data_IF_549062205636
#
_entry.id   IF_549062205636
#
_cell.length_a   1.000
_cell.length_b   1.000
_cell.length_c   1.000
_cell.angle_alpha   90.00
_cell.angle_beta   90.00
_cell.angle_gamma   90.00
#
_symmetry.space_group_name_H-M   'P 1'
#
loop_
_entity.id
_entity.type
_entity.pdbx_description
1 polymer ?
#
# COMPACT_ATOMS: atom_id res chain seq x y z
N UNK A 1 -33.03 -6.90 -19.27
CA UNK A 1 -31.97 -6.20 -19.43
C UNK A 1 -31.20 -5.36 -18.46
N UNK A 2 -30.15 -6.03 -18.08
CA UNK A 2 -29.27 -5.73 -17.22
C UNK A 2 -28.45 -4.85 -18.30
N UNK A 3 -27.94 -3.66 -17.32
CA UNK A 3 -26.87 -2.52 -17.57
C UNK A 3 -26.00 -3.51 -17.12
N UNK A 4 -24.75 -3.49 -17.55
CA UNK A 4 -23.50 -3.79 -16.96
C UNK A 4 -22.87 -2.95 -16.53
N UNK A 5 -23.05 -2.43 -14.79
CA UNK A 5 -22.13 -1.79 -13.91
C UNK A 5 -21.06 -1.32 -15.14
N UNK A 6 -20.49 0.41 -15.21
CA UNK A 6 -20.04 0.04 -15.85
C UNK A 6 -18.60 -0.60 -15.77
N UNK A 7 -17.79 -1.38 -15.97
CA UNK A 7 -16.90 -2.00 -15.30
C UNK A 7 -15.57 -1.65 -14.47
N UNK A 8 -15.75 -1.50 -13.36
CA UNK A 8 -14.75 0.18 -12.72
C UNK A 8 -13.56 0.21 -12.67
N UNK A 9 -13.22 -1.20 -13.20
CA UNK A 9 -11.57 -1.05 -13.61
C UNK A 9 -11.00 -0.19 -14.51
N UNK A 10 -12.05 -0.14 -15.54
CA UNK A 10 -11.34 0.52 -17.09
C UNK A 10 -11.02 2.10 -16.82
N UNK A 11 -11.12 3.15 -16.12
CA UNK A 11 -10.37 3.84 -15.39
C UNK A 11 -9.27 4.17 -15.22
N UNK A 12 -8.00 4.26 -15.57
CA UNK A 12 -7.23 4.37 -15.75
C UNK A 12 -6.70 5.38 -13.49
N UNK A 13 -7.80 6.57 -13.99
CA UNK A 13 -7.76 7.20 -12.84
C UNK A 13 -8.37 6.76 -11.66
N UNK A 14 -9.11 5.69 -11.34
CA UNK A 14 -9.03 4.97 -10.25
C UNK A 14 -8.20 4.34 -8.92
N UNK A 15 -7.02 4.18 -9.73
CA UNK A 15 -5.84 3.66 -9.59
C UNK A 15 -5.11 4.79 -8.91
N UNK A 16 -5.19 5.74 -9.07
CA UNK A 16 -3.81 6.91 -9.20
C UNK A 16 -3.58 6.78 -7.39
N UNK A 17 -4.83 6.51 -6.23
CA UNK A 17 -4.25 6.31 -5.02
C UNK A 17 -3.43 5.55 -5.19
N UNK A 18 -2.78 4.02 -5.74
CA UNK A 18 -1.92 3.01 -5.79
C UNK A 18 -0.63 3.77 -5.51
N UNK A 19 -0.41 4.91 -6.07
CA UNK A 19 0.71 5.76 -6.14
C UNK A 19 1.44 5.79 -5.06
N UNK A 20 1.26 6.08 -3.68
CA UNK A 20 0.79 6.64 -2.88
C UNK A 20 1.22 5.67 -1.62
N UNK A 21 0.62 3.94 -1.94
CA UNK A 21 0.30 3.54 -0.79
C UNK A 21 1.92 2.96 -0.39
N UNK A 22 2.02 2.54 0.73
CA UNK A 22 3.02 2.02 1.16
C UNK A 22 2.83 -0.10 1.16
N UNK A 23 4.02 -0.76 1.70
CA UNK A 23 4.14 -1.89 1.62
C UNK A 23 2.51 -3.01 1.83
N UNK A 24 2.52 -2.66 3.02
CA UNK A 24 1.34 -3.25 4.03
C UNK A 24 0.16 -2.75 2.87
N UNK A 25 -0.47 -1.55 2.67
CA UNK A 25 -1.80 -1.40 2.17
C UNK A 25 -1.60 -2.00 0.61
N UNK A 26 -0.42 -1.97 -0.05
CA UNK A 26 -0.72 -2.62 -1.01
C UNK A 26 -0.89 -4.12 -1.21
N UNK A 27 -0.49 -4.57 0.19
CA UNK A 27 -0.89 -5.72 0.40
C UNK A 27 -2.15 -6.13 0.45
N UNK A 28 -2.70 -5.46 1.14
CA UNK A 28 -4.40 -5.11 1.61
C UNK A 28 -5.31 -4.89 -0.10
N UNK A 29 -4.81 -4.16 -0.58
CA UNK A 29 -5.21 -4.66 -2.16
C UNK A 29 -5.17 -5.25 -2.82
N UNK A 30 -4.21 -6.40 -3.05
CA UNK A 30 -4.18 -7.50 -3.30
C UNK A 30 -4.91 -8.49 -2.56
N UNK A 31 -5.08 -8.74 -1.51
CA UNK A 31 -5.52 -9.64 -0.54
C UNK A 31 -6.96 -9.57 -0.18
N UNK A 32 -7.88 -8.23 -0.41
CA UNK A 32 -8.96 -7.94 -0.53
C UNK A 32 -9.81 -8.34 -2.16
N UNK A 33 -9.32 -8.35 -3.23
CA UNK A 33 -9.55 -9.25 -4.04
C UNK A 33 -9.81 -10.33 -4.57
N UNK A 34 -8.62 -11.33 -3.64
CA UNK A 34 -9.18 -12.81 -3.36
C UNK A 34 -10.41 -13.11 -3.12
N UNK A 35 -10.80 -13.79 -4.06
CA UNK A 35 -12.27 -14.71 -3.87
C UNK A 35 -12.37 -15.96 -2.65
N UNK A 36 -11.64 -16.30 -2.07
CA UNK A 36 -11.75 -17.04 -0.87
C UNK A 36 -11.67 -16.12 -0.08
N UNK A 37 -10.88 -14.94 0.17
CA UNK A 37 -11.07 -13.84 1.71
C UNK A 37 -12.54 -13.42 0.76
N UNK A 38 -12.49 -12.95 0.26
CA UNK A 38 -14.13 -12.20 0.25
C UNK A 38 -14.78 -13.48 0.66
N UNK A 39 -15.39 -14.46 0.36
CA UNK A 39 -15.70 -15.52 0.63
C UNK A 39 -15.88 -15.77 2.35
N UNK A 40 -14.45 -16.17 2.84
CA UNK A 40 -14.75 -16.53 4.40
C UNK A 40 -15.55 -14.75 4.99
N UNK A 41 -15.08 -13.77 4.85
CA UNK A 41 -15.81 -12.16 5.00
C UNK A 41 -16.83 -12.40 5.28
N UNK A 42 -17.78 -13.09 4.22
CA UNK A 42 -19.13 -13.10 4.18
C UNK A 42 -19.73 -14.31 5.45
N UNK A 43 -18.75 -14.96 5.45
CA UNK A 43 -18.90 -16.42 6.29
C UNK A 43 -18.54 -16.07 7.78
N UNK A 44 -18.11 -14.84 8.44
CA UNK A 44 -17.03 -14.89 9.53
C UNK A 44 -17.90 -14.83 11.43
N UNK A 45 -19.36 -16.00 10.71
CA UNK A 45 -19.54 -16.23 12.09
C UNK A 45 -18.35 -16.81 13.23
N UNK A 46 -18.51 -16.19 14.68
CA UNK A 46 -18.47 -16.87 15.59
C UNK A 46 -16.88 -17.41 15.99
N UNK A 47 -16.10 -17.46 14.74
CA UNK A 47 -14.48 -18.12 15.06
C UNK A 47 -13.11 -17.19 14.41
N UNK A 48 -13.38 -16.18 14.61
CA UNK A 48 -12.77 -15.22 13.29
C UNK A 48 -11.18 -15.69 13.41
N UNK A 49 -10.36 -16.01 14.68
CA UNK A 49 -8.87 -15.82 14.77
C UNK A 49 -8.22 -16.99 14.02
N UNK A 50 -8.96 -17.91 13.77
CA UNK A 50 -8.12 -19.11 13.27
C UNK A 50 -8.23 -18.98 11.61
N UNK A 51 -9.33 -18.42 11.19
CA UNK A 51 -9.66 -17.87 9.60
C UNK A 51 -9.02 -16.52 9.13
N UNK A 52 -8.72 -15.54 10.61
CA UNK A 52 -7.94 -14.17 9.72
C UNK A 52 -6.62 -14.97 10.13
N UNK A 53 -5.97 -15.82 10.49
CA UNK A 53 -4.09 -16.07 10.28
C UNK A 53 -4.18 -16.48 9.38
N UNK A 54 -5.18 -17.54 8.82
CA UNK A 54 -4.85 -18.05 7.06
C UNK A 54 -3.99 -16.57 6.16
N UNK A 55 -4.92 -15.56 6.12
CA UNK A 55 -4.64 -14.28 5.63
C UNK A 55 -3.66 -13.86 6.49
N UNK A 56 -3.06 -14.15 7.70
CA UNK A 56 -1.83 -13.30 7.64
C UNK A 56 -2.33 -12.09 8.45
N UNK A 57 -4.05 -12.23 9.03
CA UNK A 57 -4.43 -10.93 9.80
C UNK A 57 -5.06 -11.81 11.44
N UNK A 58 -5.04 -10.56 12.22
CA UNK A 58 -5.40 -10.91 13.42
C UNK A 58 -6.76 -11.00 13.78
N UNK A 59 -7.32 -10.15 12.74
CA UNK A 59 -9.05 -10.28 12.67
C UNK A 59 -9.00 -9.91 11.26
N UNK A 60 -10.20 -10.63 10.48
CA UNK A 60 -10.81 -10.26 9.14
C UNK A 60 -11.20 -8.81 8.99
N UNK A 61 -10.79 -8.17 8.08
CA UNK A 61 -11.19 -7.06 7.98
C UNK A 61 -12.26 -7.12 6.14
N UNK A 62 -12.82 -5.66 6.19
CA UNK A 62 -13.87 -5.76 5.26
C UNK A 62 -13.39 -5.13 3.53
N UNK A 63 -13.18 -6.43 3.18
CA UNK A 63 -12.81 -6.36 1.55
C UNK A 63 -13.53 -5.45 0.79
N UNK A 64 -14.86 -4.90 1.23
CA UNK A 64 -15.11 -3.58 1.01
C UNK A 64 -14.31 -2.34 0.24
N UNK A 65 -13.59 -2.26 1.94
CA UNK A 65 -12.82 -0.95 1.89
C UNK A 65 -11.56 -1.09 0.85
N UNK A 66 -11.16 -0.12 0.41
CA UNK A 66 -9.87 -0.28 0.04
C UNK A 66 -8.85 0.46 1.05
N UNK A 67 -7.50 0.34 0.76
CA UNK A 67 -6.16 0.65 1.73
C UNK A 67 -6.59 2.21 2.01
N UNK A 68 -7.19 2.99 1.96
CA UNK A 68 -7.30 4.55 2.01
C UNK A 68 -8.30 4.16 3.12
N UNK A 69 -9.28 3.40 3.60
CA UNK A 69 -10.18 2.98 4.90
C UNK A 69 -9.74 2.28 5.62
N UNK A 70 -9.61 0.88 5.08
CA UNK A 70 -9.14 -0.05 5.31
C UNK A 70 -7.77 -0.02 6.67
N UNK A 71 -7.71 -1.01 7.58
CA UNK A 71 -6.93 -1.23 8.53
C UNK A 71 -6.45 -2.64 9.13
N UNK A 72 -6.08 -3.29 8.29
CA UNK A 72 -5.63 -4.65 8.53
C UNK A 72 -4.59 -4.80 9.72
N UNK A 73 -5.27 -5.37 10.61
CA UNK A 73 -4.15 -5.78 11.58
C UNK A 73 -3.31 -6.85 11.09
N UNK A 74 -2.08 -7.01 10.66
CA UNK A 74 -1.36 -8.07 10.16
C UNK A 74 -0.61 -8.68 10.75
N UNK A 75 -0.72 -10.22 11.43
CA UNK A 75 0.55 -10.76 12.33
C UNK A 75 1.45 -10.87 12.00
N UNK A 76 2.28 -10.33 10.85
CA UNK A 76 3.95 -10.60 10.50
C UNK A 76 3.80 -8.60 10.92
N UNK A 77 5.18 -8.18 11.76
CA UNK A 77 5.15 -7.03 11.91
C UNK A 77 5.51 -6.26 10.34
N UNK A 78 5.11 -5.26 9.55
CA UNK A 78 5.64 -4.77 8.65
C UNK A 78 6.96 -4.13 8.94
N UNK A 79 7.76 -4.51 7.86
CA UNK A 79 9.19 -4.09 7.99
C UNK A 79 9.00 -2.83 8.07
N UNK A 80 9.99 -2.10 8.27
CA UNK A 80 10.11 -0.69 8.40
C UNK A 80 8.81 0.38 9.27
N UNK A 81 8.52 -0.38 10.70
CA UNK A 81 7.67 0.97 11.36
C UNK A 81 8.19 1.25 12.08
N UNK A 82 8.17 2.51 12.20
CA UNK A 82 8.94 3.69 13.04
C UNK A 82 8.85 3.75 14.44
N UNK A 83 9.15 3.42 15.24
CA UNK A 83 8.56 3.62 16.99
C UNK A 83 8.79 4.54 17.39
N UNK A 84 7.86 4.99 17.99
CA UNK A 84 7.94 6.07 18.82
C UNK A 84 7.73 5.82 19.88
N UNK A 85 9.00 6.12 21.11
CA UNK A 85 9.19 6.47 22.25
C UNK A 85 9.01 7.53 23.05
N UNK A 86 8.81 7.34 24.84
CA UNK A 86 9.39 8.43 25.59
C UNK A 86 10.91 8.75 25.20
N UNK A 87 11.25 10.14 25.13
CA UNK A 87 12.90 10.42 25.40
C UNK A 87 12.95 9.99 27.05
N UNK A 88 13.99 9.52 27.33
CA UNK A 88 14.44 9.35 28.61
C UNK A 88 14.85 10.17 29.46
N UNK A 89 15.91 11.10 28.18
CA UNK A 89 16.92 12.47 28.35
C UNK A 89 16.81 13.12 27.64
N UNK A 90 15.73 13.97 27.80
CA UNK A 90 15.38 15.27 26.63
C UNK A 90 15.85 16.23 27.15
N UNK A 91 16.83 16.91 25.66
CA UNK A 91 17.54 18.12 25.89
C UNK A 91 15.86 19.13 25.84
N UNK A 92 16.60 20.68 26.13
CA UNK A 92 15.69 21.53 26.43
C UNK A 92 14.54 22.15 25.01
N UNK A 93 15.27 21.48 24.04
CA UNK A 93 14.76 21.63 22.50
C UNK A 93 13.89 20.37 22.04
N UNK A 94 13.61 19.42 22.83
CA UNK A 94 13.20 17.99 22.57
C UNK A 94 11.73 18.09 21.72
N UNK A 95 11.55 17.26 20.60
CA UNK A 95 10.07 17.28 19.91
C UNK A 95 9.05 16.42 20.80
N UNK A 96 8.14 17.05 21.33
CA UNK A 96 7.30 16.49 21.80
C UNK A 96 6.14 15.76 20.74
N UNK A 97 6.01 14.46 21.60
CA UNK A 97 4.88 13.67 21.12
C UNK A 97 3.24 14.63 21.03
N UNK A 98 2.45 15.27 19.91
CA UNK A 98 1.55 16.11 19.90
C UNK A 98 0.84 15.35 18.72
N UNK A 99 -0.55 14.37 18.72
CA UNK A 99 -0.48 13.64 17.50
C UNK A 99 -1.46 14.88 16.73
N UNK A 100 -2.05 15.91 17.00
CA UNK A 100 -2.67 17.40 16.65
C UNK A 100 -1.72 17.66 15.44
N UNK A 101 -0.40 17.99 15.82
CA UNK A 101 0.76 18.59 14.64
C UNK A 101 1.15 17.92 14.03
N UNK A 102 0.68 15.85 13.83
CA UNK A 102 1.11 14.87 13.15
C UNK A 102 0.46 15.67 11.48
N UNK A 103 0.95 15.85 10.28
CA UNK A 103 0.32 16.25 9.27
C UNK A 103 -0.85 15.06 8.79
N UNK A 104 -1.79 15.67 7.50
CA UNK A 104 -2.58 14.84 7.46
C UNK A 104 -3.46 13.96 8.04
N UNK A 105 -4.39 13.53 7.45
CA UNK A 105 -5.32 12.24 7.74
C UNK A 105 -4.86 11.27 8.61
N UNK A 106 -4.95 11.15 9.99
CA UNK A 106 -4.50 10.20 10.73
C UNK A 106 -5.50 9.23 11.10
N UNK A 107 -5.53 8.29 11.45
CA UNK A 107 -6.01 7.00 12.08
C UNK A 107 -4.88 6.28 13.00
N UNK A 108 -5.64 6.14 14.00
CA UNK A 108 -5.13 5.34 15.56
C UNK A 108 -5.91 3.99 15.48
N UNK A 109 -5.28 3.10 15.26
CA UNK A 109 -5.77 1.64 15.79
C UNK A 109 -5.12 0.78 16.84
N UNK A 110 -5.41 -0.26 17.40
CA UNK A 110 -4.74 -1.06 18.09
C UNK A 110 -4.61 -2.06 17.37
N UNK A 111 -3.29 -2.90 16.59
CA UNK A 111 -3.00 -4.09 16.03
C UNK A 111 -3.26 -5.21 17.07
N UNK A 112 -3.30 -4.89 18.42
CA UNK A 112 -3.38 -6.33 19.28
C UNK A 112 -2.00 -6.21 19.92
N UNK A 113 -1.35 -5.99 19.62
CA UNK A 113 0.59 -5.69 20.66
C UNK A 113 0.71 -4.17 20.74
N UNK A 114 0.73 -3.16 20.12
CA UNK A 114 0.43 -2.11 20.17
C UNK A 114 -0.35 -0.70 19.20
N UNK A 115 -0.27 0.66 19.71
CA UNK A 115 -1.02 1.54 19.18
C UNK A 115 -0.18 1.99 18.18
N UNK A 116 -1.20 1.88 16.49
CA UNK A 116 -0.11 1.99 15.78
C UNK A 116 -0.87 3.56 15.01
N UNK A 117 -0.22 3.99 14.64
CA UNK A 117 -0.64 5.74 14.17
C UNK A 117 -0.56 5.45 12.43
N UNK A 118 -1.31 5.62 11.48
CA UNK A 118 -1.00 5.92 10.34
C UNK A 118 -1.47 7.22 9.76
N UNK A 119 -0.78 8.22 9.37
CA UNK A 119 -0.71 9.64 8.54
C UNK A 119 -0.72 9.15 6.86
N UNK A 120 -1.72 10.05 6.42
CA UNK A 120 -1.81 10.05 4.82
C UNK A 120 -1.91 11.89 4.83
N UNK A 121 -0.69 12.13 3.72
CA UNK A 121 -0.11 13.25 3.51
C UNK A 121 -0.51 12.55 1.52
N UNK A 122 -0.87 13.80 1.29
CA UNK A 122 -0.81 13.83 -0.10
C UNK A 122 0.80 13.54 -1.14
N UNK A 123 0.60 11.97 -1.29
CA UNK A 123 1.58 11.22 -1.94
C UNK A 123 2.44 10.65 -0.99
N UNK A 124 2.09 10.15 0.41
CA UNK A 124 2.58 9.26 1.59
C UNK A 124 1.81 9.05 2.68
N UNK A 125 2.10 7.40 2.72
CA UNK A 125 1.52 6.77 3.89
C UNK A 125 2.37 6.70 4.52
N UNK A 126 2.26 6.70 5.71
CA UNK A 126 3.46 6.35 6.69
C UNK A 126 2.67 5.83 8.27
N UNK A 127 3.35 4.86 8.71
CA UNK A 127 3.10 4.08 9.87
C UNK A 127 3.92 4.29 10.97
N UNK A 128 3.33 4.19 12.29
CA UNK A 128 4.27 4.51 13.57
C UNK A 128 3.58 3.20 14.47
N UNK A 129 4.27 2.76 15.20
CA UNK A 129 4.34 2.17 16.32
C UNK A 129 3.89 2.88 17.61
N UNK A 130 3.84 2.96 18.38
CA UNK A 130 3.42 4.19 19.94
C UNK A 130 3.34 3.22 20.55
N UNK A 131 4.98 3.00 21.54
CA UNK A 131 4.96 2.77 22.80
C UNK A 131 3.82 2.78 23.52
N UNK A 132 3.66 1.80 24.36
CA UNK A 132 2.18 1.58 25.16
C UNK A 132 2.70 3.49 26.90
N UNK A 133 3.95 3.31 27.10
CA UNK A 133 4.35 4.43 27.82
C UNK A 133 4.12 5.78 27.25
N UNK A 134 4.01 6.33 25.51
CA UNK A 134 3.94 7.72 25.05
C UNK A 134 2.85 8.25 25.12
N UNK A 135 2.85 9.18 25.86
CA UNK A 135 1.83 10.06 26.48
C UNK A 135 1.75 11.05 25.62
N UNK A 136 0.57 12.12 25.22
CA UNK A 136 0.50 13.66 24.96
C UNK A 136 1.89 14.71 25.87
N UNK A 137 2.10 15.17 24.75
CA UNK A 137 3.19 16.36 25.38
C UNK A 137 4.56 15.57 26.08
N UNK A 138 4.97 14.49 25.87
CA UNK A 138 6.02 14.41 26.15
C UNK A 138 6.64 14.27 24.99
N UNK A 139 8.03 14.35 25.81
CA UNK A 139 9.23 14.28 24.50
C UNK A 139 9.41 12.69 24.16
N UNK A 140 9.92 12.95 22.70
CA UNK A 140 9.63 11.28 22.20
C UNK A 140 10.62 11.51 21.49
N UNK A 141 11.64 10.21 21.35
CA UNK A 141 12.20 9.83 20.04
C UNK A 141 11.75 8.88 19.09
N UNK A 142 12.81 8.89 17.97
CA UNK A 142 12.00 7.54 17.34
C UNK A 142 13.01 6.57 16.86
N UNK A 143 12.82 5.71 16.76
CA UNK A 143 13.89 4.38 16.03
C UNK A 143 13.56 3.56 15.08
N UNK A 144 13.80 3.57 13.97
CA UNK A 144 13.52 3.54 12.40
C UNK A 144 14.86 3.21 11.40
N UNK A 145 14.53 2.13 10.54
CA UNK A 145 15.88 2.13 9.76
C UNK A 145 16.04 2.95 9.26
N UNK A 146 17.42 2.93 8.44
CA UNK A 146 18.24 4.23 7.97
C UNK A 146 17.14 4.92 6.52
N UNK A 147 16.89 3.82 6.14
CA UNK A 147 15.80 4.52 4.83
C UNK A 147 14.11 4.46 5.37
N UNK A 148 13.75 4.63 6.51
CA UNK A 148 12.78 4.99 7.43
C UNK A 148 12.32 6.20 7.53
N UNK A 149 11.78 7.08 7.11
CA UNK A 149 11.29 8.26 7.27
C UNK A 149 11.24 8.60 8.81
N UNK A 150 12.05 9.78 9.45
CA UNK A 150 11.72 9.89 10.86
C UNK A 150 10.87 10.16 11.57
N UNK A 151 10.61 11.35 12.10
CA UNK A 151 9.36 11.80 12.88
C UNK A 151 8.32 11.92 11.82
N UNK A 152 6.93 11.66 12.67
CA UNK A 152 6.19 12.23 11.87
C UNK A 152 6.40 13.34 11.43
N UNK A 153 5.62 13.90 10.24
CA UNK A 153 5.81 15.25 9.72
C UNK A 153 4.93 15.81 10.14
N UNK A 154 5.21 17.12 10.36
CA UNK A 154 4.58 18.52 11.00
C UNK A 154 3.49 18.87 10.12
N UNK A 155 3.00 19.70 10.62
CA UNK A 155 1.83 20.15 9.79
C UNK A 155 2.07 21.38 9.52
N UNK A 156 2.74 21.71 8.14
CA UNK A 156 2.61 22.81 8.15
C UNK A 156 2.13 23.21 6.46
N UNK A 157 1.37 24.15 6.27
CA UNK A 157 0.39 24.48 5.53
C UNK A 157 1.19 24.04 3.88
N UNK A 158 2.77 24.32 3.67
CA UNK A 158 3.30 24.01 2.44
C UNK A 158 3.12 22.54 2.34
N UNK A 159 3.39 21.39 3.00
CA UNK A 159 3.05 20.21 2.70
C UNK A 159 1.58 19.42 1.60
N UNK A 160 0.94 20.60 1.41
CA UNK A 160 -0.54 20.05 0.42
C UNK A 160 -0.27 21.27 -0.66
N UNK A 161 0.90 22.02 -0.81
CA UNK A 161 0.64 22.77 -1.72
C UNK A 161 2.12 22.28 -2.80
N UNK A 162 2.78 21.34 -2.15
CA UNK A 162 3.98 20.67 -3.11
C UNK A 162 3.50 19.79 -3.94
N UNK A 163 4.17 20.11 -5.73
CA UNK A 163 3.71 19.41 -6.45
C UNK A 163 4.27 18.72 -6.24
N UNK A 164 4.33 17.52 -6.45
CA UNK A 164 5.67 15.86 -6.24
C UNK A 164 6.08 15.53 -7.26
N UNK A 165 6.96 15.08 -7.84
CA UNK A 165 8.09 14.60 -8.49
C UNK A 165 7.16 13.48 -9.31
N UNK A 166 6.88 13.46 -10.69
CA UNK A 166 6.69 12.07 -11.36
C UNK A 166 6.57 10.75 -10.67
N UNK A 167 5.61 9.83 -10.58
CA UNK A 167 6.06 8.68 -10.33
C UNK A 167 6.66 8.01 -10.65
N UNK A 168 7.81 6.71 -10.19
CA UNK A 168 8.66 6.23 -10.70
C UNK A 168 8.14 4.98 -11.27
N UNK A 169 8.81 4.38 -12.33
CA UNK A 169 8.26 3.24 -12.81
C UNK A 169 7.82 2.19 -12.10
N UNK A 170 8.33 1.72 -11.10
CA UNK A 170 8.04 0.75 -9.90
C UNK A 170 6.70 0.83 -9.73
N UNK A 171 6.11 2.01 -9.26
CA UNK A 171 4.99 2.69 -8.72
C UNK A 171 3.82 2.53 -9.71
N UNK A 172 4.31 3.20 -10.91
CA UNK A 172 3.04 3.11 -12.08
C UNK A 172 3.11 1.39 -12.22
N UNK A 173 3.91 0.59 -11.62
CA UNK A 173 3.98 -0.93 -12.16
C UNK A 173 2.40 -1.83 -11.38
N UNK A 174 2.55 -0.98 -10.05
CA UNK A 174 1.69 -1.33 -9.25
C UNK A 174 0.64 -1.25 -9.70
N UNK A 175 0.08 0.18 -10.14
CA UNK A 175 -1.24 0.96 -10.14
C UNK A 175 -1.78 -0.31 -11.42
N UNK A 176 -0.77 -0.54 -12.66
CA UNK A 176 -1.55 -0.97 -13.33
C UNK A 176 -1.43 -2.42 -13.21
N UNK A 177 -0.94 -3.32 -12.32
CA UNK A 177 -0.81 -4.27 -12.43
C UNK A 177 -2.18 -4.67 -11.06
N UNK A 178 -2.35 -3.80 -10.46
CA UNK A 178 -3.97 -3.95 -9.74
C UNK A 178 -4.89 -3.61 -10.89
N UNK A 179 -4.85 -2.98 -11.77
CA UNK A 179 -5.96 -2.40 -12.71
C UNK A 179 -6.41 -3.64 -13.57
N UNK A 180 -4.83 -4.07 -13.93
CA UNK A 180 -4.72 -5.47 -14.93
C UNK A 180 -5.67 -6.76 -14.14
N UNK A 181 -5.07 -6.83 -13.05
CA UNK A 181 -5.96 -7.87 -11.84
C UNK A 181 -7.48 -7.74 -11.75
N UNK A 182 -8.13 -6.23 -11.58
CA UNK A 182 -9.28 -6.41 -11.58
C UNK A 182 -10.26 -6.33 -12.55
N UNK A 183 -9.18 -6.45 -13.92
CA UNK A 183 -10.17 -6.10 -15.33
C UNK A 183 -10.15 -8.00 -15.58
N UNK A 184 -9.09 -8.78 -15.16
CA UNK A 184 -8.83 -10.09 -15.07
C UNK A 184 -10.28 -11.00 -14.38
N UNK A 185 -10.59 -10.30 -13.38
CA UNK A 185 -11.18 -10.89 -11.96
C UNK A 185 -12.96 -10.53 -13.03
N UNK A 186 -12.95 -9.39 -13.50
CA UNK A 186 -14.01 -8.91 -14.57
C UNK A 186 -14.56 -9.94 -15.46
N UNK A 187 -13.27 -10.69 -16.01
CA UNK A 187 -13.46 -11.27 -17.48
C UNK A 187 -12.95 -11.30 -18.63
N UNK A 188 -12.30 -9.83 -18.37
CA UNK A 188 -11.42 -9.26 -19.56
C UNK A 188 -10.43 -9.83 -20.39
N UNK A 189 -10.56 -10.04 -21.68
CA UNK A 189 -9.52 -10.53 -21.83
C UNK A 189 -8.10 -9.64 -22.37
N UNK A 190 -6.88 -9.86 -22.60
CA UNK A 190 -5.38 -9.73 -22.73
C UNK A 190 -6.09 -8.28 -23.64
N UNK A 191 -6.41 -7.95 -24.73
CA UNK A 191 -6.62 -7.25 -25.12
C UNK A 191 -7.73 -5.92 -24.62
N UNK A 192 -8.53 -6.19 -23.89
CA UNK A 192 -8.90 -5.04 -23.91
C UNK A 192 -8.63 -4.78 -22.35
N UNK A 193 -7.69 -4.97 -21.39
CA UNK A 193 -6.60 -4.92 -20.90
C UNK A 193 -5.71 -3.51 -21.24
N UNK A 194 -5.33 -4.02 -22.54
CA UNK A 194 -3.94 -3.66 -23.29
C UNK A 194 -4.76 -1.96 -23.85
N UNK A 195 -5.99 -2.04 -23.84
CA UNK A 195 -6.54 -0.94 -24.72
C UNK A 195 -7.13 0.07 -23.65
N UNK A 196 -7.49 -0.22 -22.58
CA UNK A 196 -8.01 0.80 -21.37
C UNK A 196 -6.57 1.34 -21.01
N UNK A 197 -5.14 0.13 -20.92
CA UNK A 197 -4.18 0.62 -20.72
C UNK A 197 -3.00 2.13 -21.33
N UNK A 198 -3.22 1.12 -22.79
CA UNK A 198 -2.43 2.45 -23.66
C UNK A 198 -3.31 2.90 -24.71
N UNK A 199 -4.85 2.73 -25.00
CA UNK A 199 -5.64 3.36 -25.59
C UNK A 199 -5.39 2.06 -27.32
N UNK A 200 -7.08 2.40 -28.02
CA UNK A 200 -7.06 1.25 -29.09
C UNK A 200 -6.38 1.75 -30.27
N UNK A 201 -5.84 2.73 -30.70
CA UNK A 201 -4.78 3.32 -32.06
C UNK A 201 -3.33 2.25 -31.57
N UNK A 202 -3.01 2.58 -30.43
CA UNK A 202 -1.95 1.90 -30.08
C UNK A 202 -1.36 0.14 -29.84
N UNK A 203 -3.31 -0.41 -29.22
CA UNK A 203 -2.99 -2.05 -29.36
C UNK A 203 -2.89 -1.79 -31.36
N UNK A 204 -3.86 -1.83 -31.91
CA UNK A 204 -4.34 -1.55 -33.04
C UNK A 204 -3.07 -1.52 -34.09
N UNK A 205 -1.89 -0.75 -33.49
CA UNK A 205 -0.69 -1.10 -34.19
C UNK A 205 0.24 -2.24 -33.79
N UNK A 206 0.38 -2.78 -32.32
CA UNK A 206 1.24 -3.75 -32.05
C UNK A 206 0.89 -4.67 -31.04
N UNK A 207 -0.64 -5.05 -31.83
CA UNK A 207 -1.30 -6.44 -31.28
C UNK A 207 -0.73 -7.89 -32.10
N UNK A 208 0.24 -8.60 -32.00
CA UNK A 208 -0.11 -9.58 -32.43
C UNK A 208 0.70 -10.42 -31.55
N UNK A 209 1.24 -12.27 -31.81
CA UNK A 209 1.79 -13.07 -30.66
C UNK A 209 2.84 -12.78 -30.10
N UNK A 210 3.35 -12.26 -30.95
CA UNK A 210 4.99 -12.00 -30.35
C UNK A 210 5.33 -10.49 -30.32
N UNK A 211 4.20 -9.48 -30.14
CA UNK A 211 4.62 -7.84 -29.46
C UNK A 211 4.71 -7.93 -27.91
N UNK A 212 5.37 -6.83 -28.22
CA UNK A 212 6.24 -6.87 -26.68
C UNK A 212 4.85 -6.34 -25.85
N UNK A 213 3.55 -5.42 -26.29
CA UNK A 213 2.76 -4.91 -25.91
C UNK A 213 1.80 -6.51 -24.94
N UNK A 214 1.79 -7.43 -25.76
CA UNK A 214 0.85 -8.65 -25.23
C UNK A 214 1.72 -9.00 -24.33
N UNK A 215 3.16 -9.29 -24.45
CA UNK A 215 4.20 -9.86 -23.72
C UNK A 215 3.80 -9.02 -22.32
N UNK A 216 3.84 -7.71 -22.00
CA UNK A 216 4.02 -6.84 -20.96
C UNK A 216 2.87 -6.95 -20.42
N UNK A 217 1.78 -7.17 -21.06
CA UNK A 217 0.01 -7.38 -20.54
C UNK A 217 -0.24 -8.78 -19.86
N UNK A 218 0.31 -9.88 -20.30
CA UNK A 218 0.69 -11.10 -19.65
C UNK A 218 1.70 -11.57 -18.66
N UNK A 219 2.58 -10.69 -18.90
CA UNK A 219 3.36 -9.89 -17.18
C UNK A 219 2.44 -9.74 -16.28
N UNK A 220 2.00 -8.51 -16.28
CA UNK A 220 0.99 -7.51 -15.73
C UNK A 220 -0.25 -8.75 -14.74
N UNK A 221 -0.68 -9.20 -16.01
CA UNK A 221 -1.78 -10.08 -15.24
C UNK A 221 -1.47 -11.02 -14.18
N UNK A 222 -0.30 -11.98 -14.97
CA UNK A 222 0.44 -12.63 -14.06
C UNK A 222 1.02 -12.17 -13.03
N UNK A 223 1.73 -11.38 -12.30
CA UNK A 223 2.28 -10.66 -11.26
C UNK A 223 0.64 -10.38 -9.93
N UNK A 224 -0.37 -9.74 -10.71
CA UNK A 224 -1.62 -9.21 -10.21
C UNK A 224 -1.89 -10.57 -10.07
N UNK A 225 -2.13 -11.97 -10.47
CA UNK A 225 -2.39 -13.12 -9.62
C UNK A 225 -1.62 -13.63 -8.65
N UNK A 226 -0.64 -13.79 -8.99
CA UNK A 226 0.74 -13.82 -8.10
C UNK A 226 0.25 -13.21 -7.03
N UNK A 227 0.24 -12.15 -6.34
CA UNK A 227 0.47 -11.11 -5.87
C UNK A 227 -0.85 -11.41 -4.84
N UNK A 228 -1.95 -11.49 -5.74
CA UNK A 228 -3.34 -11.76 -5.04
C UNK A 228 -3.72 -13.33 -3.99
N UNK A 229 -2.79 -14.22 -4.62
CA UNK A 229 -2.81 -15.28 -4.18
C UNK A 229 -1.36 -16.10 -3.38
N UNK A 230 -1.33 -14.99 -2.15
CA UNK A 230 -0.40 -15.04 -1.16
C UNK A 230 1.19 -14.45 -1.10
N UNK A 231 1.17 -14.13 -2.63
CA UNK A 231 2.49 -13.29 -3.01
C UNK A 231 2.66 -11.83 -2.17
N UNK A 232 1.34 -11.04 -2.28
CA UNK A 232 1.22 -9.95 -0.96
C UNK A 232 2.02 -10.30 0.22
N UNK A 233 2.45 -11.23 0.77
CA UNK A 233 2.80 -11.14 1.99
C UNK A 233 4.26 -10.60 1.74
N UNK A 234 4.85 -10.59 0.68
CA UNK A 234 6.19 -10.52 0.49
C UNK A 234 5.93 -8.88 0.70
N UNK A 235 5.15 -8.07 0.24
CA UNK A 235 4.98 -6.74 0.42
C UNK A 235 4.86 -6.15 1.76
N UNK A 236 4.67 -6.76 3.13
CA UNK A 236 4.94 -6.77 4.29
C UNK A 236 6.22 -6.77 4.74
N UNK A 237 6.82 -7.48 4.29
CA UNK A 237 8.60 -7.86 4.51
C UNK A 237 9.56 -6.48 3.88
N UNK A 238 8.75 -5.93 2.88
CA UNK A 238 9.84 -5.23 1.99
C UNK A 238 9.29 -3.97 1.73
N UNK A 239 10.01 -2.84 2.18
CA UNK A 239 9.28 -1.41 1.79
C UNK A 239 9.41 -1.50 0.41
N UNK A 240 8.21 -0.99 -0.23
CA UNK A 240 8.43 -0.60 -1.60
C UNK A 240 9.63 0.04 -2.14
N UNK A 241 10.51 -0.68 -2.81
CA UNK A 241 11.57 -0.40 -3.56
C UNK A 241 11.53 0.57 -4.26
N UNK A 242 11.00 1.58 -3.80
CA UNK A 242 11.82 3.36 -4.47
C UNK A 242 13.00 2.95 -4.81
N UNK A 243 14.05 2.34 -5.41
CA UNK A 243 15.26 2.97 -6.05
C UNK A 243 15.24 2.81 -7.21
N UNK A 244 15.53 3.34 -7.93
CA UNK A 244 16.34 3.60 -9.16
C UNK A 244 17.96 3.14 -8.77
N UNK A 245 18.04 2.52 -9.42
CA UNK A 245 19.45 1.54 -9.29
C UNK A 245 20.32 3.09 -9.47
N UNK A 246 21.32 3.26 -7.97
CA UNK A 246 22.60 3.14 -8.41
C UNK A 246 23.20 2.39 -7.54
N UNK A 247 23.68 1.45 -8.16
CA UNK A 247 25.31 0.34 -7.89
C UNK A 247 26.54 1.49 -7.67
N UNK A 248 26.85 1.82 -6.07
CA UNK A 248 28.31 2.52 -6.14
C UNK A 248 29.02 1.53 -6.39
N UNK A 249 29.81 1.90 -7.57
CA UNK A 249 31.02 0.73 -7.40
C UNK A 249 32.32 1.45 -6.24
N UNK A 250 32.37 0.44 -5.50
CA UNK A 250 33.45 0.50 -4.33
C UNK A 250 34.77 0.36 -5.57
N UNK A 251 35.59 1.99 -5.07
CA UNK A 251 37.28 2.11 -5.27
C UNK A 251 37.59 0.48 -4.91
N UNK A 252 38.39 -0.13 -5.69
CA UNK A 252 39.25 -1.31 -5.53
C UNK A 252 40.63 -0.26 -4.84
N UNK A 253 41.01 -0.81 -3.77
CA UNK A 253 42.57 -0.07 -3.18
C UNK A 253 43.68 -0.26 -4.18
#
# INVERSE_FOLDING_TARGET
>A
MTDPHPEAWHPCAAYLYVLHLDGPALAWEYLRRHPDYRRDWRRRRGHMGAVAQRWGLHGLENPGLDAREAHPAWCSEPAHLVQIHPDLAPAADAVRFDVWHIAGHKHLFHEGRHLVLTAWLPGRWRRFALAPALEYGVPCVHVGHDRDAGLPPVADEAAWACSRPRPGRAVLLEAHTLQALDAMLAGATLREVAEALHGTAAVAADWHADSALRARMRRLTRRGAMLMRGGYRRLLQHASVGQGRLHDPTKRP
#
